data_IF_609925762129
#
_entry.id   IF_609925762129
#
_cell.length_a   1.000
_cell.length_b   1.000
_cell.length_c   1.000
_cell.angle_alpha   90.00
_cell.angle_beta   90.00
_cell.angle_gamma   90.00
#
_symmetry.space_group_name_H-M   'P 1'
#
loop_
_entity.id
_entity.type
_entity.pdbx_description
1 polymer ?
#
# COMPACT_ATOMS: atom_id res chain seq x y z
N UNK A 1 14.09 79.66 -1.89
CA UNK A 1 14.95 79.28 -0.57
C UNK A 1 13.79 78.75 0.64
N UNK A 2 13.83 77.35 0.83
CA UNK A 2 13.03 76.98 2.50
C UNK A 2 14.12 77.72 3.35
N UNK A 3 13.79 77.62 4.57
CA UNK A 3 12.47 77.13 5.14
C UNK A 3 11.71 77.96 6.23
N UNK A 4 11.41 77.00 7.11
CA UNK A 4 11.19 76.52 8.70
C UNK A 4 9.82 77.04 9.54
N UNK A 5 9.20 76.03 10.21
CA UNK A 5 8.33 75.77 11.20
C UNK A 5 9.03 76.37 12.89
N UNK A 6 7.49 76.87 13.28
CA UNK A 6 7.32 77.05 14.71
C UNK A 6 6.54 76.17 15.40
N UNK A 7 6.85 75.06 16.47
CA UNK A 7 6.33 74.68 17.45
C UNK A 7 5.32 75.35 18.09
N UNK A 8 4.28 74.83 19.01
CA UNK A 8 3.99 75.38 19.91
C UNK A 8 4.18 74.44 21.34
N UNK A 9 4.50 74.89 22.35
CA UNK A 9 4.24 74.38 23.78
C UNK A 9 2.90 74.78 23.82
N UNK A 10 2.49 74.45 25.26
CA UNK A 10 2.87 74.56 27.08
C UNK A 10 2.13 73.68 28.08
N UNK A 11 3.10 73.11 28.81
CA UNK A 11 2.50 72.87 30.44
C UNK A 11 1.31 72.59 31.10
N UNK A 12 1.50 71.32 32.00
CA UNK A 12 1.48 71.45 33.07
C UNK A 12 0.25 71.82 34.12
N UNK A 13 -0.07 70.53 35.10
CA UNK A 13 -0.10 71.23 36.65
C UNK A 13 -0.74 70.30 37.59
N UNK A 14 -0.12 69.66 38.55
CA UNK A 14 -1.30 68.72 39.32
C UNK A 14 -1.34 69.56 40.81
N UNK A 15 -1.70 69.51 41.30
CA UNK A 15 -1.67 68.73 42.65
C UNK A 15 -2.85 67.99 43.28
N UNK A 16 -2.43 66.82 44.62
CA UNK A 16 -3.38 66.27 44.98
C UNK A 16 -3.84 67.17 46.50
N UNK A 17 -4.70 66.86 47.60
CA UNK A 17 -5.22 65.34 48.26
C UNK A 17 -6.13 64.69 48.70
N UNK A 18 -6.02 64.28 49.47
CA UNK A 18 -6.88 63.56 50.73
C UNK A 18 -8.04 62.21 50.75
N UNK A 19 -7.38 61.14 51.03
CA UNK A 19 -8.21 60.43 52.26
C UNK A 19 -10.00 60.12 51.89
N UNK A 20 -10.25 58.38 51.34
CA UNK A 20 -11.29 57.94 52.22
C UNK A 20 -12.12 56.97 52.30
N UNK A 21 -12.19 55.75 52.35
CA UNK A 21 -13.08 54.64 52.30
C UNK A 21 -13.16 53.56 51.07
N UNK A 22 -12.40 52.06 52.04
CA UNK A 22 -13.15 50.95 51.67
C UNK A 22 -14.33 51.00 51.17
N UNK A 23 -14.37 49.82 49.46
CA UNK A 23 -15.07 48.99 49.22
C UNK A 23 -13.54 47.93 48.23
N UNK A 24 -14.37 46.63 49.02
CA UNK A 24 -13.64 45.35 49.13
C UNK A 24 -14.53 44.55 47.78
N UNK A 25 -14.14 45.07 46.63
CA UNK A 25 -15.09 44.05 45.58
C UNK A 25 -14.50 43.16 44.99
N UNK A 26 -14.61 42.00 45.77
CA UNK A 26 -14.38 40.47 45.25
C UNK A 26 -15.11 40.47 43.63
N UNK A 27 -13.79 40.89 42.52
CA UNK A 27 -14.50 40.22 41.18
C UNK A 27 -14.11 38.75 41.27
N UNK A 28 -14.72 38.05 41.46
CA UNK A 28 -14.60 36.22 40.55
C UNK A 28 -14.78 36.42 38.81
N UNK A 29 -13.43 36.43 38.89
CA UNK A 29 -12.26 36.01 37.26
C UNK A 29 -13.30 34.72 37.31
N UNK A 30 -13.91 34.77 36.33
CA UNK A 30 -14.85 33.30 35.57
C UNK A 30 -13.30 33.25 34.19
N UNK A 31 -12.57 32.21 34.61
CA UNK A 31 -11.83 31.99 33.27
C UNK A 31 -12.55 30.71 33.10
N UNK A 32 -13.52 31.03 31.84
CA UNK A 32 -13.77 30.05 31.00
C UNK A 32 -12.43 29.39 30.09
N UNK A 33 -12.17 28.11 31.00
CA UNK A 33 -11.81 27.17 29.98
C UNK A 33 -12.03 26.40 28.51
N UNK A 34 -12.01 28.15 27.41
CA UNK A 34 -12.01 27.35 26.33
C UNK A 34 -11.02 25.75 26.53
N UNK A 35 -11.43 24.81 26.10
CA UNK A 35 -11.03 23.59 25.77
C UNK A 35 -10.51 23.69 24.59
N UNK A 36 -9.26 23.90 23.94
CA UNK A 36 -9.10 23.49 22.52
C UNK A 36 -9.83 22.61 21.90
N UNK A 37 -10.74 22.55 21.55
CA UNK A 37 -11.39 21.83 20.75
C UNK A 37 -10.02 21.44 19.63
N UNK A 38 -9.17 20.06 19.77
CA UNK A 38 -8.68 19.54 19.11
C UNK A 38 -9.67 19.15 17.93
N UNK A 39 -9.66 20.11 16.65
CA UNK A 39 -9.82 19.52 15.90
C UNK A 39 -9.40 18.11 15.09
N UNK A 40 -10.18 17.63 15.40
CA UNK A 40 -10.59 15.93 14.39
C UNK A 40 -10.08 16.50 13.30
N UNK A 41 -8.96 16.42 12.65
CA UNK A 41 -8.41 16.42 11.44
C UNK A 41 -9.21 14.88 11.53
N UNK A 42 -10.38 14.97 10.79
CA UNK A 42 -11.01 13.78 10.39
C UNK A 42 -10.60 13.32 9.24
N UNK A 43 -9.99 12.04 9.32
CA UNK A 43 -9.41 11.33 8.72
C UNK A 43 -10.00 11.18 7.58
N UNK A 44 -10.11 11.31 6.14
CA UNK A 44 -11.36 11.54 5.15
C UNK A 44 -10.60 10.10 4.22
N UNK A 45 -11.91 9.50 4.72
CA UNK A 45 -11.59 8.16 3.89
C UNK A 45 -12.26 8.06 2.63
N UNK A 46 -11.57 7.60 1.47
CA UNK A 46 -11.71 7.17 -0.15
C UNK A 46 -11.85 5.82 0.00
N UNK A 47 -12.81 5.38 -1.32
CA UNK A 47 -12.24 4.23 -2.17
C UNK A 47 -11.41 4.95 -3.41
N UNK A 48 -10.87 4.00 -3.53
CA UNK A 48 -9.51 4.36 -4.73
C UNK A 48 -10.25 2.73 -5.63
N UNK A 49 -10.27 3.47 -7.10
CA UNK A 49 -10.31 2.07 -8.13
C UNK A 49 -8.89 3.01 -8.92
N UNK A 50 -8.24 2.05 -9.68
CA UNK A 50 -7.41 2.54 -10.48
C UNK A 50 -6.94 1.06 -11.28
N UNK A 51 -6.84 1.55 -12.49
CA UNK A 51 -6.55 0.40 -13.67
C UNK A 51 -5.19 1.08 -14.54
N UNK A 52 -4.30 0.27 -14.61
CA UNK A 52 -2.92 0.35 -15.45
C UNK A 52 -3.27 -0.30 -16.78
N UNK A 53 -2.90 0.21 -17.95
CA UNK A 53 -2.63 -0.29 -19.31
C UNK A 53 -1.74 -0.31 -19.79
N UNK A 54 -1.27 -1.14 -20.77
CA UNK A 54 0.37 -0.84 -22.13
C UNK A 54 -0.71 -0.80 -23.22
N UNK A 55 0.35 0.38 -24.07
CA UNK A 55 -0.51 0.81 -25.46
C UNK A 55 0.32 -0.07 -25.75
N UNK A 56 -0.04 -0.89 -27.01
CA UNK A 56 0.79 -1.86 -27.81
C UNK A 56 0.98 -1.19 -29.21
N UNK A 57 0.54 -0.26 -29.31
CA UNK A 57 0.83 0.58 -30.70
C UNK A 57 2.01 1.25 -31.03
N UNK A 58 3.11 0.66 -31.90
CA UNK A 58 4.29 0.78 -31.95
C UNK A 58 4.68 2.47 -31.92
N UNK A 59 3.69 3.07 -32.74
CA UNK A 59 3.98 4.40 -33.07
C UNK A 59 3.75 5.33 -31.83
N UNK A 60 2.84 4.71 -30.73
CA UNK A 60 2.82 5.66 -29.78
C UNK A 60 3.83 5.23 -28.67
N UNK A 61 4.41 4.10 -28.93
CA UNK A 61 5.87 3.77 -27.92
C UNK A 61 7.21 4.48 -28.58
N UNK A 62 7.13 4.89 -29.72
CA UNK A 62 8.36 5.27 -30.23
C UNK A 62 8.68 6.98 -30.26
N UNK A 63 7.23 7.51 -29.58
CA UNK A 63 7.28 8.66 -29.24
C UNK A 63 8.44 9.38 -28.47
N UNK A 64 8.86 8.44 -27.76
CA UNK A 64 9.84 8.94 -26.37
C UNK A 64 11.12 7.80 -26.15
N UNK A 65 12.20 8.38 -26.54
CA UNK A 65 13.16 7.63 -26.83
C UNK A 65 14.14 8.03 -25.16
N UNK A 66 14.17 6.90 -24.57
CA UNK A 66 14.40 6.29 -23.07
C UNK A 66 15.91 5.92 -23.32
N UNK A 67 16.85 6.39 -22.78
CA UNK A 67 18.29 5.72 -22.18
C UNK A 67 18.85 5.19 -21.37
N UNK A 68 19.19 4.44 -21.04
CA UNK A 68 19.81 3.73 -19.59
C UNK A 68 20.96 4.83 -18.74
N UNK A 69 21.45 5.10 -19.23
CA UNK A 69 22.45 5.47 -18.36
C UNK A 69 21.54 7.42 -18.29
N UNK A 70 20.50 7.66 -17.94
CA UNK A 70 19.49 8.69 -17.59
C UNK A 70 18.46 8.38 -16.43
N UNK A 71 18.09 6.80 -16.87
CA UNK A 71 16.78 6.40 -15.79
C UNK A 71 17.72 5.57 -14.62
N UNK A 72 17.91 6.70 -13.93
CA UNK A 72 17.92 5.75 -12.22
C UNK A 72 16.57 5.68 -11.47
N UNK A 73 16.27 3.89 -11.78
CA UNK A 73 14.92 3.36 -11.24
C UNK A 73 15.37 3.37 -9.92
N UNK A 74 14.59 3.40 -9.01
CA UNK A 74 14.64 3.01 -7.29
C UNK A 74 13.02 2.76 -7.09
N UNK A 75 13.10 2.31 -5.95
CA UNK A 75 11.78 1.95 -5.06
C UNK A 75 11.76 2.81 -3.92
N UNK A 76 11.11 3.98 -4.11
CA UNK A 76 10.76 4.75 -2.17
C UNK A 76 10.80 3.65 -1.24
N UNK A 77 11.32 4.68 -0.43
CA UNK A 77 10.96 4.00 1.51
C UNK A 77 10.59 5.06 2.14
N UNK A 78 9.99 4.73 2.57
CA UNK A 78 8.81 3.70 2.78
C UNK A 78 8.57 3.33 1.49
N UNK A 79 7.94 2.04 1.27
CA UNK A 79 7.07 1.73 0.42
C UNK A 79 6.09 0.46 0.77
N UNK A 80 4.41 0.38 0.13
CA UNK A 80 4.01 -0.44 0.68
C UNK A 80 2.80 -1.41 -0.41
N UNK A 81 2.71 -2.63 0.26
CA UNK A 81 1.85 -3.31 -0.38
C UNK A 81 0.38 -3.12 -0.11
N UNK A 82 -0.50 -3.38 -1.26
CA UNK A 82 -1.81 -3.83 -0.64
C UNK A 82 -2.19 -4.94 -0.44
N UNK A 83 -2.66 -5.47 0.69
CA UNK A 83 -3.29 -6.42 1.49
C UNK A 83 -4.05 -6.81 0.44
N UNK A 84 -3.74 -8.36 -0.06
CA UNK A 84 -4.96 -9.63 -0.22
C UNK A 84 -5.35 -10.30 0.39
N UNK A 85 -6.85 -10.17 0.35
CA UNK A 85 -7.58 -11.09 0.81
C UNK A 85 -6.86 -12.87 0.95
N UNK A 86 -6.28 -13.15 -0.20
CA UNK A 86 -5.84 -14.31 -0.78
C UNK A 86 -4.62 -14.68 -0.08
N UNK A 87 -4.04 -13.43 0.73
CA UNK A 87 -2.62 -13.53 1.57
C UNK A 87 -3.11 -14.57 2.55
N UNK A 88 -4.20 -14.45 3.05
CA UNK A 88 -4.45 -15.37 4.38
C UNK A 88 -4.88 -16.89 3.89
N UNK A 89 -4.76 -17.05 2.71
CA UNK A 89 -5.10 -18.43 2.45
C UNK A 89 -3.84 -19.14 2.17
N UNK A 90 -2.60 -19.08 2.31
CA UNK A 90 -1.25 -19.24 2.24
C UNK A 90 -1.10 -19.97 3.50
N UNK A 91 -0.41 -20.85 3.97
CA UNK A 91 0.10 -20.91 5.01
C UNK A 91 1.66 -21.25 5.23
N UNK A 92 2.50 -21.26 6.14
CA UNK A 92 3.56 -21.56 6.47
C UNK A 92 4.01 -22.86 5.54
N UNK A 93 3.07 -23.79 5.91
CA UNK A 93 3.51 -25.05 6.06
C UNK A 93 3.49 -25.73 4.30
N UNK A 94 2.20 -24.57 3.59
CA UNK A 94 1.96 -24.86 2.33
C UNK A 94 3.26 -24.44 1.77
N UNK A 95 4.12 -23.67 2.19
CA UNK A 95 5.12 -22.63 1.31
C UNK A 95 6.13 -23.16 1.94
N UNK A 96 6.54 -24.04 2.96
CA UNK A 96 7.83 -24.79 3.50
C UNK A 96 7.75 -26.04 2.38
N UNK A 97 6.35 -26.63 2.38
CA UNK A 97 6.48 -27.89 1.51
C UNK A 97 6.65 -27.56 -0.36
N UNK A 98 6.32 -26.32 -0.82
CA UNK A 98 6.61 -26.58 -2.00
C UNK A 98 8.37 -25.88 -1.64
N UNK A 99 9.06 -24.84 -1.48
CA UNK A 99 9.97 -24.70 -1.02
C UNK A 99 11.23 -25.38 -0.65
N UNK A 100 11.15 -26.85 0.07
CA UNK A 100 11.45 -28.00 -0.02
C UNK A 100 11.44 -28.98 -1.22
N UNK A 101 12.96 -28.88 -1.50
CA UNK A 101 13.11 -29.76 -2.52
C UNK A 101 12.86 -31.34 -2.42
N UNK A 102 12.57 -32.10 -3.01
CA UNK A 102 12.05 -33.84 -3.19
C UNK A 102 13.09 -34.05 -2.48
N UNK A 103 13.20 -34.42 -1.06
CA UNK A 103 14.38 -35.65 -0.52
C UNK A 103 14.48 -36.50 -1.42
N UNK A 104 15.58 -37.32 -2.32
CA UNK A 104 16.06 -38.31 -2.93
C UNK A 104 15.69 -38.93 -1.71
N UNK A 105 14.89 -40.23 -1.37
CA UNK A 105 14.84 -40.57 -0.70
C UNK A 105 15.95 -41.60 -0.86
N UNK A 106 16.93 -41.09 -0.47
CA UNK A 106 18.38 -42.39 -0.67
C UNK A 106 17.77 -43.15 0.41
N UNK A 107 16.98 -44.42 0.14
CA UNK A 107 16.82 -45.47 0.67
C UNK A 107 18.45 -46.47 0.97
N UNK A 108 19.23 -46.25 1.69
CA UNK A 108 19.63 -47.27 2.64
C UNK A 108 19.31 -47.80 2.82
N UNK A 109 19.00 -49.00 2.62
CA UNK A 109 18.55 -50.22 2.98
C UNK A 109 19.97 -50.59 4.31
N UNK A 110 20.07 -49.93 5.48
CA UNK A 110 21.06 -50.53 6.38
C UNK A 110 19.70 -51.33 7.26
N UNK A 111 20.40 -52.92 7.23
CA UNK A 111 19.61 -53.61 8.18
C UNK A 111 19.97 -53.56 9.30
N UNK A 112 19.07 -53.35 9.87
CA UNK A 112 19.42 -53.10 11.58
C UNK A 112 19.21 -53.74 12.25
N UNK A 113 19.69 -55.22 12.79
CA UNK A 113 18.84 -56.28 13.37
C UNK A 113 18.79 -55.12 15.17
N UNK A 114 17.16 -54.86 15.10
CA UNK A 114 16.58 -54.48 16.11
C UNK A 114 16.26 -55.71 16.66
N UNK A 115 16.35 -56.06 18.20
CA UNK A 115 15.41 -56.86 18.65
C UNK A 115 14.18 -56.17 19.40
N UNK A 116 13.43 -57.37 19.85
CA UNK A 116 11.82 -57.54 20.21
C UNK A 116 11.48 -56.07 20.91
N UNK A 117 12.30 -55.92 21.79
CA UNK A 117 12.02 -54.33 22.76
C UNK A 117 12.63 -53.17 21.87
N UNK A 118 13.45 -52.94 21.29
CA UNK A 118 14.15 -51.85 20.51
C UNK A 118 12.73 -51.77 19.28
N UNK A 119 12.45 -52.97 18.34
CA UNK A 119 11.37 -52.42 17.97
C UNK A 119 9.94 -52.35 18.08
N UNK A 120 9.84 -52.41 19.60
CA UNK A 120 8.71 -51.75 20.33
C UNK A 120 8.77 -50.59 20.66
N UNK A 121 10.34 -50.33 21.34
CA UNK A 121 10.56 -49.05 21.27
C UNK A 121 10.68 -47.93 20.28
N UNK A 122 10.32 -48.33 19.19
CA UNK A 122 10.56 -47.58 17.77
C UNK A 122 9.00 -47.16 17.66
N UNK A 123 8.70 -48.49 17.55
CA UNK A 123 6.95 -48.35 16.96
C UNK A 123 6.47 -47.22 18.20
N UNK A 124 6.68 -47.26 19.67
CA UNK A 124 6.17 -46.07 20.62
C UNK A 124 6.19 -45.00 20.43
N UNK A 125 7.90 -44.76 19.73
CA UNK A 125 7.98 -43.31 19.54
C UNK A 125 7.91 -42.86 18.17
N UNK A 126 7.54 -43.65 16.95
CA UNK A 126 6.70 -43.40 16.27
C UNK A 126 5.26 -43.33 16.04
N UNK A 127 4.61 -43.92 17.19
CA UNK A 127 2.71 -43.19 17.24
C UNK A 127 3.03 -42.64 18.59
N UNK A 128 3.94 -42.04 19.33
CA UNK A 128 3.99 -40.82 20.19
C UNK A 128 4.14 -39.73 19.03
N UNK A 129 4.99 -39.81 18.02
CA UNK A 129 5.32 -38.48 17.39
C UNK A 129 4.46 -38.54 16.71
N UNK A 130 3.53 -39.64 15.97
CA UNK A 130 2.13 -39.29 15.11
C UNK A 130 0.88 -38.64 16.30
N UNK A 131 1.26 -38.99 17.62
CA UNK A 131 -0.20 -38.27 18.71
C UNK A 131 0.12 -37.04 18.79
N UNK A 132 1.93 -36.67 19.11
CA UNK A 132 2.22 -35.25 19.22
C UNK A 132 2.17 -34.31 18.09
N UNK A 133 1.96 -34.85 16.67
CA UNK A 133 1.41 -34.09 15.14
C UNK A 133 0.05 -34.18 15.13
N UNK A 134 -0.81 -35.09 15.80
CA UNK A 134 -2.18 -34.95 15.46
C UNK A 134 -3.04 -34.14 16.73
N UNK A 135 -2.19 -34.05 17.69
CA UNK A 135 -2.90 -33.51 18.94
C UNK A 135 -3.38 -32.00 18.81
N UNK A 136 -4.50 -31.12 19.01
CA UNK A 136 -5.07 -29.89 19.20
C UNK A 136 -3.25 -29.07 19.17
N UNK A 137 -3.14 -28.03 18.23
CA UNK A 137 -1.94 -27.34 18.34
C UNK A 137 -2.13 -26.73 19.99
N UNK A 138 -1.38 -26.06 20.24
CA UNK A 138 -1.37 -24.89 21.63
C UNK A 138 -1.55 -23.66 20.71
N UNK A 139 -2.71 -23.06 21.19
CA UNK A 139 -2.69 -21.52 20.52
C UNK A 139 -1.61 -20.94 20.22
N UNK A 140 -1.65 -20.90 18.89
CA UNK A 140 -0.04 -19.90 18.80
C UNK A 140 -0.56 -18.14 19.37
N UNK A 141 0.79 -17.76 19.98
CA UNK A 141 0.56 -16.48 20.56
C UNK A 141 0.08 -15.72 20.18
N UNK A 142 -0.75 -14.74 20.92
CA UNK A 142 -2.05 -13.82 20.63
C UNK A 142 -1.53 -12.74 19.45
N UNK A 143 -2.08 -12.41 18.03
CA UNK A 143 -1.51 -11.57 17.44
C UNK A 143 -1.17 -11.76 15.72
N UNK A 144 -2.16 -12.48 14.91
CA UNK A 144 -3.65 -12.36 15.07
C UNK A 144 -4.16 -13.06 13.57
N UNK A 145 -4.40 -14.03 13.47
CA UNK A 145 -5.03 -14.52 12.09
C UNK A 145 -6.66 -13.88 12.52
N UNK A 146 -6.56 -12.61 11.65
CA UNK A 146 -7.77 -11.99 11.35
C UNK A 146 -8.69 -11.63 10.36
N UNK A 147 -9.84 -12.31 9.67
CA UNK A 147 -10.30 -11.69 8.23
C UNK A 147 -10.05 -9.83 8.28
N UNK A 148 -9.96 -9.63 7.33
CA UNK A 148 -10.00 -8.30 6.83
C UNK A 148 -11.22 -8.00 7.18
N UNK A 149 -11.97 -6.67 8.01
CA UNK A 149 -12.51 -5.66 8.08
C UNK A 149 -12.76 -5.25 6.55
N UNK A 150 -13.24 -5.81 5.09
CA UNK A 150 -13.19 -4.79 4.00
C UNK A 150 -13.67 -3.68 3.93
N UNK A 151 -14.59 -3.26 4.96
CA UNK A 151 -15.54 -2.08 5.27
C UNK A 151 -14.66 -0.83 6.47
N UNK A 152 -13.59 -1.31 6.79
CA UNK A 152 -12.73 -0.23 7.97
C UNK A 152 -11.08 -0.60 7.90
N UNK A 153 -10.64 -1.79 7.33
CA UNK A 153 -9.14 -1.82 6.89
C UNK A 153 -8.82 -1.17 5.60
N UNK A 154 -7.88 -0.49 5.73
CA UNK A 154 -7.00 0.88 4.74
C UNK A 154 -6.04 -0.48 4.45
N UNK A 155 -6.09 -0.29 2.60
CA UNK A 155 -5.11 -0.76 1.71
C UNK A 155 -5.38 -2.62 1.79
N UNK A 156 -6.26 -2.75 1.61
CA UNK A 156 -6.78 -4.02 1.29
C UNK A 156 -7.21 -4.04 0.00
N UNK A 157 -7.01 -4.91 -0.57
CA UNK A 157 -7.51 -5.11 -1.87
C UNK A 157 -9.33 -5.76 -2.08
N UNK A 158 -10.08 -5.06 -2.28
CA UNK A 158 -11.20 -5.44 -2.77
C UNK A 158 -11.45 -6.55 -3.97
N UNK A 159 -12.74 -6.89 -3.72
CA UNK A 159 -13.06 -8.21 -4.94
C UNK A 159 -13.60 -7.18 -6.68
N UNK A 160 -12.80 -7.60 -7.39
CA UNK A 160 -13.96 -7.08 -8.84
C UNK A 160 -15.20 -6.85 -8.66
N UNK A 161 -15.84 -7.80 -7.86
CA UNK A 161 -17.23 -7.52 -7.75
C UNK A 161 -17.90 -6.06 -7.66
N UNK A 162 -17.51 -5.54 -6.50
CA UNK A 162 -17.13 -4.41 -6.21
C UNK A 162 -17.19 -3.19 -7.14
N UNK A 163 -16.15 -3.01 -8.09
CA UNK A 163 -15.46 -2.55 -8.98
C UNK A 163 -16.51 -1.97 -9.88
N UNK A 164 -16.42 -0.34 -10.30
CA UNK A 164 -16.64 0.30 -11.30
C UNK A 164 -16.33 0.51 -12.76
N UNK A 165 -14.98 -0.60 -12.43
CA UNK A 165 -14.09 -0.36 -13.66
C UNK A 165 -14.41 -1.43 -14.28
N UNK A 166 -15.53 -2.51 -14.49
CA UNK A 166 -15.75 -3.83 -14.88
C UNK A 166 -16.04 -3.40 -16.53
N UNK A 167 -16.69 -2.42 -17.07
CA UNK A 167 -17.09 -1.95 -18.09
C UNK A 167 -15.88 -1.61 -18.98
N UNK A 168 -15.07 -0.94 -18.35
CA UNK A 168 -14.41 -0.19 -18.64
C UNK A 168 -12.70 -0.92 -19.08
N UNK A 169 -12.53 -2.08 -17.84
CA UNK A 169 -12.06 -2.60 -18.02
C UNK A 169 -11.80 -3.92 -18.89
N UNK A 170 -12.81 -4.63 -19.38
CA UNK A 170 -13.62 -5.17 -20.43
C UNK A 170 -13.45 -4.42 -22.05
N UNK A 171 -13.36 -3.11 -22.04
CA UNK A 171 -13.36 -2.45 -23.50
C UNK A 171 -11.56 -2.28 -23.75
N UNK A 172 -10.59 -2.22 -22.68
CA UNK A 172 -9.35 -1.70 -22.71
C UNK A 172 -9.23 -3.64 -23.29
N UNK A 173 -10.01 -4.49 -22.76
CA UNK A 173 -8.82 -5.78 -22.69
C UNK A 173 -9.57 -6.41 -23.88
N UNK A 174 -10.53 -5.53 -24.64
CA UNK A 174 -11.32 -6.13 -26.17
C UNK A 174 -10.58 -5.01 -27.00
N UNK A 175 -9.72 -4.18 -26.91
CA UNK A 175 -8.86 -3.55 -27.76
C UNK A 175 -7.41 -4.15 -27.85
N UNK A 176 -7.32 -4.07 -29.43
CA UNK A 176 -6.09 -4.61 -29.80
C UNK A 176 -4.46 -3.40 -29.50
N UNK A 177 -5.34 -2.54 -29.15
CA UNK A 177 -4.25 -1.27 -28.72
C UNK A 177 -3.87 -0.91 -27.55
N UNK A 178 -4.36 -1.80 -26.51
CA UNK A 178 -4.65 -1.65 -25.09
C UNK A 178 -4.04 -3.48 -24.41
N UNK A 179 -3.18 -3.22 -23.41
CA UNK A 179 -3.66 -4.29 -22.39
C UNK A 179 -3.57 -4.17 -21.16
N UNK A 180 -4.59 -4.59 -20.09
CA UNK A 180 -4.58 -4.20 -18.89
C UNK A 180 -3.46 -4.88 -17.91
N UNK A 181 -3.10 -4.13 -17.22
CA UNK A 181 -1.38 -4.74 -16.53
C UNK A 181 -1.61 -4.72 -14.70
N UNK A 182 -2.47 -3.75 -14.46
CA UNK A 182 -2.97 -4.28 -13.32
C UNK A 182 -4.74 -3.17 -12.98
N UNK A 183 -5.01 -3.40 -11.95
CA UNK A 183 -5.89 -3.31 -11.77
C UNK A 183 -6.28 -3.49 -10.09
N UNK A 184 -6.52 -1.99 -9.38
CA UNK A 184 -6.50 -2.24 -7.57
C UNK A 184 -8.07 -1.43 -7.55
N UNK A 185 -8.80 -1.80 -6.32
CA UNK A 185 -9.75 -1.34 -5.91
C UNK A 185 -9.17 -1.74 -4.29
N UNK A 186 -9.69 -0.36 -3.63
CA UNK A 186 -9.13 -0.33 -2.14
C UNK A 186 -10.00 1.03 -1.31
N UNK A 187 -9.76 0.69 -0.06
CA UNK A 187 -10.05 2.15 0.39
C UNK A 187 -9.02 2.83 1.77
N UNK A 188 -8.68 3.71 1.25
CA UNK A 188 -7.28 4.07 2.69
C UNK A 188 -8.39 5.53 2.88
N UNK A 189 -7.39 5.68 4.02
CA UNK A 189 -7.55 7.21 4.73
C UNK A 189 -6.26 8.04 4.22
N UNK A 190 -6.76 9.13 3.21
CA UNK A 190 -5.62 10.27 2.53
C UNK A 190 -4.85 10.75 3.50
N UNK A 191 -3.55 10.94 3.23
CA UNK A 191 -2.69 11.66 4.26
C UNK A 191 -2.19 12.61 3.59
N UNK A 192 -1.87 13.67 4.17
CA UNK A 192 -1.19 15.00 3.96
C UNK A 192 0.37 14.83 2.77
N UNK A 193 0.49 16.07 2.60
CA UNK A 193 1.47 15.06 1.52
C UNK A 193 3.17 15.31 2.13
N UNK A 194 3.23 15.28 2.85
CA UNK A 194 4.47 14.79 3.60
C UNK A 194 4.38 13.32 4.23
N UNK A 195 3.16 12.77 4.61
CA UNK A 195 3.11 11.65 5.31
C UNK A 195 2.35 10.70 4.66
N UNK A 196 1.77 10.74 3.02
CA UNK A 196 1.80 9.72 2.38
C UNK A 196 2.64 8.68 1.98
N UNK A 197 2.12 7.29 2.22
CA UNK A 197 3.23 6.65 1.56
C UNK A 197 3.15 5.56 0.43
N UNK A 198 4.18 6.05 -0.60
CA UNK A 198 3.64 5.09 -1.76
C UNK A 198 3.15 3.52 -1.45
N UNK A 199 2.43 3.24 -2.81
CA UNK A 199 2.01 2.27 -2.85
C UNK A 199 2.63 1.63 -3.62
N UNK A 200 3.17 0.17 -3.99
CA UNK A 200 3.63 -0.50 -4.51
C UNK A 200 2.98 -0.94 -5.60
N UNK A 201 2.87 -0.97 -7.06
CA UNK A 201 2.27 -1.51 -8.18
C UNK A 201 3.21 -2.25 -8.98
N UNK A 202 2.68 -3.54 -9.08
CA UNK A 202 2.68 -4.57 -10.15
C UNK A 202 2.02 -5.09 -11.43
N UNK A 203 2.43 -5.86 -12.31
CA UNK A 203 1.48 -6.17 -13.00
C UNK A 203 1.77 -6.57 -14.07
N UNK A 204 0.95 -7.18 -15.30
CA UNK A 204 1.60 -7.89 -16.02
C UNK A 204 1.84 -9.08 -16.53
N UNK A 205 2.88 -9.38 -17.20
CA UNK A 205 3.73 -10.76 -17.42
C UNK A 205 4.92 -11.10 -16.11
N UNK A 206 5.09 -12.12 -15.69
CA UNK A 206 6.32 -12.21 -14.82
C UNK A 206 7.58 -12.88 -16.00
N UNK A 207 8.74 -12.27 -15.66
CA UNK A 207 9.87 -12.35 -15.78
C UNK A 207 10.86 -12.57 -14.44
N UNK A 208 11.39 -14.09 -15.09
CA UNK A 208 12.20 -14.37 -13.20
C UNK A 208 11.15 -13.96 -12.15
N UNK A 209 11.87 -12.87 -11.19
CA UNK A 209 11.17 -12.18 -9.94
C UNK A 209 11.13 -10.71 -10.59
N UNK A 210 10.74 -10.14 -11.70
CA UNK A 210 10.41 -9.07 -11.90
C UNK A 210 9.37 -9.26 -12.95
N UNK A 211 8.36 -8.32 -13.29
CA UNK A 211 6.97 -8.07 -13.32
C UNK A 211 7.42 -6.87 -15.05
N UNK A 212 6.36 -6.61 -16.01
CA UNK A 212 6.02 -6.14 -16.48
C UNK A 212 6.32 -4.69 -16.35
N UNK A 213 5.07 -4.76 -15.68
CA UNK A 213 4.54 -3.33 -15.07
C UNK A 213 5.11 -3.02 -13.54
N UNK A 214 6.26 -2.21 -12.92
CA UNK A 214 6.55 -1.90 -11.36
C UNK A 214 6.67 -0.58 -11.20
N UNK A 215 6.95 -0.25 -9.72
CA UNK A 215 6.75 1.17 -9.38
C UNK A 215 5.68 1.29 -8.10
N UNK A 216 5.48 2.83 -8.04
CA UNK A 216 4.84 3.33 -7.17
C UNK A 216 3.94 4.41 -7.48
N UNK A 217 2.55 4.05 -6.50
CA UNK A 217 1.65 5.41 -6.71
C UNK A 217 1.48 5.61 -5.99
N UNK A 218 1.68 7.05 -5.41
CA UNK A 218 1.02 7.80 -4.09
C UNK A 218 0.01 8.98 -4.03
N UNK A 219 -0.91 8.76 -3.21
CA UNK A 219 -2.43 8.97 -3.27
C UNK A 219 -2.11 10.00 -1.67
N UNK A 220 -2.54 11.88 -2.42
CA UNK A 220 -2.34 12.15 -0.99
C UNK A 220 -3.40 13.34 -1.37
N UNK A 221 -3.87 14.61 -0.09
CA UNK A 221 -4.02 15.37 -0.38
C UNK A 221 -3.51 17.04 -1.29
N UNK A 222 -3.96 17.85 -1.73
CA UNK A 222 -2.85 18.69 -1.71
C UNK A 222 -2.69 20.11 -0.51
N UNK A 223 -2.24 20.84 -0.44
CA UNK A 223 -1.22 21.51 0.62
C UNK A 223 -2.13 22.69 0.96
N UNK A 224 -3.63 22.50 -0.07
CA UNK A 224 -5.00 22.87 0.84
C UNK A 224 -6.21 22.43 1.25
N UNK A 225 -5.93 20.69 1.13
CA UNK A 225 -6.99 19.52 1.17
C UNK A 225 -8.26 19.73 0.36
N UNK A 226 -8.10 20.46 -0.39
CA UNK A 226 -9.44 20.41 -1.50
C UNK A 226 -9.19 19.38 -3.02
N UNK A 227 -8.13 19.36 -3.41
CA UNK A 227 -7.88 18.17 -4.39
C UNK A 227 -7.13 16.93 -3.87
N UNK A 228 -7.18 15.94 -4.57
CA UNK A 228 -6.06 15.01 -4.43
C UNK A 228 -5.33 14.82 -5.24
N UNK A 229 -4.01 14.65 -5.36
CA UNK A 229 -2.76 14.51 -5.77
C UNK A 229 -2.31 13.26 -5.78
N UNK A 230 -1.71 12.72 -7.24
CA UNK A 230 -1.53 11.09 -7.72
C UNK A 230 0.52 11.72 -8.35
N UNK A 231 0.55 10.68 -7.61
CA UNK A 231 2.26 10.52 -7.75
C UNK A 231 2.64 9.23 -8.79
N UNK A 232 3.21 9.42 -9.49
CA UNK A 232 3.29 8.02 -10.33
C UNK A 232 4.75 7.82 -10.76
N UNK A 233 5.04 7.09 -10.19
CA UNK A 233 6.84 6.37 -10.53
C UNK A 233 6.42 5.16 -10.95
N UNK A 234 6.39 4.54 -12.40
CA UNK A 234 6.17 3.41 -12.53
C UNK A 234 6.83 3.24 -14.22
N UNK A 235 7.51 1.80 -14.04
CA UNK A 235 8.04 1.75 -15.35
C UNK A 235 7.58 0.50 -15.90
N UNK A 236 7.57 0.38 -17.42
CA UNK A 236 7.10 -0.68 -17.73
C UNK A 236 8.26 -1.24 -18.38
N UNK A 237 8.21 -2.50 -18.51
CA UNK A 237 10.27 -3.51 -19.06
C UNK A 237 9.46 -4.07 -20.22
N UNK A 238 10.00 -4.32 -21.22
CA UNK A 238 9.78 -4.71 -22.23
C UNK A 238 10.70 -6.16 -22.15
N UNK A 239 10.49 -7.18 -22.20
CA UNK A 239 11.26 -8.11 -22.21
C UNK A 239 11.15 -8.88 -23.74
N UNK A 240 13.20 -9.54 -23.89
CA UNK A 240 12.64 -10.32 -25.38
C UNK A 240 14.03 -11.50 -25.10
N UNK A 241 13.66 -12.28 -25.68
CA UNK A 241 15.01 -13.70 -25.70
C UNK A 241 15.87 -13.43 -27.01
N UNK A 242 15.73 -12.53 -27.42
CA UNK A 242 16.72 -11.79 -28.78
C UNK A 242 17.67 -10.81 -27.80
N UNK A 243 17.21 -9.93 -26.70
CA UNK A 243 17.83 -8.99 -26.61
C UNK A 243 19.32 -9.04 -25.66
N UNK A 244 19.75 -8.43 -26.00
CA UNK A 244 21.10 -9.21 -24.85
C UNK A 244 20.96 -8.86 -23.33
N UNK A 245 21.18 -10.28 -22.72
CA UNK A 245 21.31 -10.22 -21.62
C UNK A 245 22.13 -9.41 -20.90
N UNK A 246 22.97 -9.56 -21.54
CA UNK A 246 24.14 -8.66 -20.45
C UNK A 246 24.13 -6.99 -20.87
N UNK A 247 22.52 -6.65 -21.29
CA UNK A 247 22.20 -5.57 -21.94
C UNK A 247 22.59 -4.03 -20.46
N UNK A 248 22.46 -2.74 -21.07
CA UNK A 248 22.99 -1.70 -20.41
C UNK A 248 21.77 -1.27 -19.18
N UNK A 249 20.66 -1.90 -19.25
CA UNK A 249 19.47 -1.89 -18.31
C UNK A 249 19.48 -2.40 -17.22
N UNK A 250 19.37 -1.91 -15.91
CA UNK A 250 19.81 -2.63 -14.50
C UNK A 250 18.07 -2.48 -13.87
N UNK A 251 17.38 -3.14 -13.62
CA UNK A 251 16.34 -3.01 -12.62
C UNK A 251 16.19 -2.89 -11.59
N UNK A 252 15.82 -2.16 -10.79
CA UNK A 252 16.29 -2.33 -9.05
C UNK A 252 16.02 -3.59 -8.51
N UNK A 253 16.34 -4.49 -7.52
CA UNK A 253 15.35 -5.43 -6.96
C UNK A 253 14.16 -5.58 -6.57
N UNK A 254 12.92 -6.00 -6.53
CA UNK A 254 11.93 -5.83 -5.37
C UNK A 254 12.14 -5.67 -4.04
N UNK A 255 11.49 -4.88 -3.17
CA UNK A 255 11.62 -4.83 -1.85
C UNK A 255 11.45 -5.99 -1.60
N UNK A 256 11.70 -7.33 -0.69
CA UNK A 256 11.53 -8.32 0.32
C UNK A 256 10.08 -7.81 0.80
N UNK A 257 9.95 -7.10 1.51
CA UNK A 257 8.44 -6.46 1.80
C UNK A 257 7.33 -7.05 1.17
N UNK A 258 7.61 -6.56 -0.28
CA UNK A 258 6.91 -6.46 -1.37
C UNK A 258 6.72 -7.51 -1.60
N UNK A 259 7.05 -8.76 -1.65
CA UNK A 259 7.07 -10.25 -1.70
C UNK A 259 5.76 -10.99 -1.64
N UNK A 260 4.82 -11.30 -2.15
CA UNK A 260 4.00 -12.50 -1.93
C UNK A 260 4.41 -13.47 -0.90
N UNK A 261 3.42 -14.18 -0.35
CA UNK A 261 3.55 -15.45 0.20
C UNK A 261 3.96 -16.62 -1.50
N UNK A 262 3.13 -16.13 -2.30
CA UNK A 262 3.10 -17.10 -3.86
C UNK A 262 4.27 -16.42 -4.51
N UNK A 263 5.09 -15.73 -4.56
CA UNK A 263 6.27 -15.26 -4.95
C UNK A 263 7.37 -15.49 -4.76
N UNK A 264 7.76 -16.21 -2.88
CA UNK A 264 8.48 -17.09 -2.48
C UNK A 264 7.99 -18.35 -3.34
N UNK A 265 7.36 -18.87 -2.99
CA UNK A 265 7.08 -19.91 -3.55
C UNK A 265 7.67 -20.93 -5.32
N UNK A 266 7.32 -19.57 -6.01
CA UNK A 266 7.85 -19.72 -7.70
C UNK A 266 9.29 -19.48 -8.12
N UNK A 267 10.04 -18.97 -6.70
CA UNK A 267 11.25 -18.54 -6.96
C UNK A 267 12.37 -19.36 -7.71
N UNK A 268 11.73 -20.82 -7.06
CA UNK A 268 12.67 -22.05 -7.35
C UNK A 268 12.38 -22.49 -9.50
N UNK A 269 11.79 -21.96 -10.12
CA UNK A 269 11.59 -22.25 -10.97
C UNK A 269 12.25 -21.35 -12.13
N UNK A 270 13.09 -22.05 -12.69
CA UNK A 270 14.00 -21.63 -13.84
C UNK A 270 13.32 -20.77 -15.30
N UNK A 271 12.62 -19.78 -14.61
CA UNK A 271 12.22 -18.86 -15.93
C UNK A 271 12.95 -18.78 -17.25
N UNK A 272 12.47 -19.05 -18.63
CA UNK A 272 12.74 -18.51 -19.69
C UNK A 272 13.90 -17.09 -19.61
N UNK A 273 15.64 -17.29 -19.69
CA UNK A 273 16.42 -16.41 -19.67
C UNK A 273 15.99 -15.17 -20.55
N UNK A 274 15.12 -14.38 -20.41
CA UNK A 274 14.71 -13.26 -21.27
C UNK A 274 15.92 -11.79 -20.93
N UNK A 275 16.05 -11.81 -22.27
CA UNK A 275 16.96 -9.97 -22.00
C UNK A 275 15.97 -8.84 -21.22
N UNK A 276 16.25 -7.67 -21.56
CA UNK A 276 15.66 -6.38 -20.92
C UNK A 276 16.27 -5.58 -22.66
N UNK A 277 14.79 -5.26 -23.14
CA UNK A 277 14.60 -4.79 -24.76
C UNK A 277 14.60 -3.03 -24.48
N UNK A 278 14.01 -2.84 -23.39
CA UNK A 278 13.35 -1.39 -23.37
C UNK A 278 12.91 -1.20 -21.83
N UNK A 279 13.10 0.05 -21.71
CA UNK A 279 12.31 0.72 -20.27
C UNK A 279 11.72 1.79 -20.59
N UNK A 280 10.11 1.96 -20.15
CA UNK A 280 9.44 3.25 -20.14
C UNK A 280 9.19 3.83 -18.89
N UNK A 281 9.57 4.60 -18.37
CA UNK A 281 9.35 5.34 -17.39
C UNK A 281 8.24 6.36 -17.42
N UNK A 282 7.38 6.36 -16.86
CA UNK A 282 6.44 7.68 -16.26
C UNK A 282 6.60 7.97 -14.69
N UNK A 283 6.80 9.64 -14.67
CA UNK A 283 7.14 9.84 -13.52
C UNK A 283 6.30 10.96 -13.73
N UNK A 284 5.53 11.16 -13.36
CA UNK A 284 3.81 12.08 -13.32
C UNK A 284 3.53 12.31 -12.31
N UNK A 285 3.07 13.88 -11.87
CA UNK A 285 2.20 14.22 -10.93
C UNK A 285 1.30 15.33 -11.21
N UNK A 286 -0.06 14.72 -10.76
CA UNK A 286 -1.54 15.40 -11.67
C UNK A 286 -2.23 15.60 -10.06
N UNK A 287 -2.89 16.60 -9.85
CA UNK A 287 -4.25 17.25 -9.65
C UNK A 287 -5.31 16.93 -10.00
N UNK A 288 -6.18 16.40 -9.21
CA UNK A 288 -7.45 15.35 -9.30
C UNK A 288 -8.62 15.81 -8.49
N UNK A 289 -9.62 16.33 -8.98
CA UNK A 289 -10.69 16.34 -7.89
C UNK A 289 -11.75 14.48 -7.51
N UNK A 290 -12.05 14.32 -6.04
CA UNK A 290 -13.18 13.58 -5.98
C UNK A 290 -14.29 13.28 -6.85
N UNK A 291 -14.58 12.41 -7.05
CA UNK A 291 -15.71 11.96 -7.77
C UNK A 291 -16.10 12.03 -9.33
N UNK A 292 -14.20 12.19 -9.96
CA UNK A 292 -14.21 12.11 -11.45
C UNK A 292 -13.52 11.46 -11.66
N UNK A 293 -13.64 10.97 -13.21
CA UNK A 293 -12.85 10.04 -13.90
C UNK A 293 -11.68 10.61 -14.26
N UNK A 294 -10.31 10.08 -13.93
CA UNK A 294 -9.43 10.65 -14.27
C UNK A 294 -8.67 9.97 -15.69
N UNK A 295 -7.98 10.62 -16.73
CA UNK A 295 -6.69 9.68 -17.20
C UNK A 295 -5.95 10.22 -16.90
N UNK A 296 -4.46 9.46 -17.08
CA UNK A 296 -2.89 10.08 -17.19
C UNK A 296 -2.53 9.27 -17.90
N UNK A 297 -2.20 10.06 -19.39
CA UNK A 297 -1.08 9.78 -20.38
C UNK A 297 0.51 9.76 -20.24
N UNK A 298 0.67 8.47 -21.02
CA UNK A 298 1.98 7.64 -21.45
C UNK A 298 1.79 7.22 -22.74
N UNK A 299 3.19 7.62 -23.45
CA UNK A 299 3.06 7.16 -24.83
C UNK A 299 2.80 5.44 -24.73
N UNK A 300 4.00 4.66 -23.37
CA UNK A 300 3.58 3.44 -23.89
C UNK A 300 2.64 2.93 -22.75
N UNK A 301 2.22 3.62 -21.81
CA UNK A 301 1.22 3.38 -20.84
C UNK A 301 0.07 4.34 -20.23
N UNK A 302 -0.99 3.77 -19.81
CA UNK A 302 -2.01 4.90 -19.16
C UNK A 302 -2.35 4.25 -18.10
N UNK A 303 -2.78 5.51 -17.11
CA UNK A 303 -3.81 5.32 -16.18
C UNK A 303 -4.97 5.68 -15.98
N UNK A 304 -6.38 4.91 -15.72
CA UNK A 304 -7.36 5.30 -15.34
C UNK A 304 -7.27 5.29 -14.01
N UNK A 305 -8.15 6.14 -13.17
CA UNK A 305 -8.21 6.64 -11.70
C UNK A 305 -9.82 7.30 -11.57
N UNK A 306 -10.23 6.57 -10.33
CA UNK A 306 -11.76 7.42 -9.74
C UNK A 306 -11.27 7.65 -8.47
N UNK A 307 -11.65 8.46 -7.57
CA UNK A 307 -11.20 8.40 -6.26
C UNK A 307 -12.65 9.17 -5.38
N UNK A 308 -13.36 8.39 -4.52
CA UNK A 308 -14.74 9.17 -3.98
C UNK A 308 -14.90 8.78 -2.63
N UNK A 309 -15.17 9.95 -2.19
CA UNK A 309 -15.43 9.56 -0.49
C UNK A 309 -16.29 8.45 -0.04
N UNK A 310 -15.28 8.08 1.17
CA UNK A 310 -16.20 7.12 1.59
C UNK A 310 -16.50 7.27 3.22
N UNK A 311 -17.51 6.77 3.79
CA UNK A 311 -18.04 6.75 4.79
C UNK A 311 -17.97 5.55 5.30
N UNK A 312 -16.80 5.45 6.14
CA UNK A 312 -16.52 3.95 7.19
C UNK A 312 -17.44 3.58 8.41
N UNK A 313 -18.14 2.92 7.92
CA UNK A 313 -19.42 2.18 8.92
C UNK A 313 -19.10 2.05 10.42
N UNK A 314 -20.22 2.25 11.21
CA UNK A 314 -19.71 2.29 12.78
C UNK A 314 -20.04 0.37 13.07
N UNK A 315 -19.11 0.45 14.19
CA UNK A 315 -18.95 -0.94 14.17
C UNK A 315 -20.03 -1.88 14.65
N UNK A 316 -20.45 -2.97 14.42
CA UNK A 316 -22.11 -3.30 14.56
C UNK A 316 -21.69 -3.35 16.22
N UNK A 317 -23.33 -3.17 16.81
CA UNK A 317 -22.89 -3.09 18.51
C UNK A 317 -23.63 -4.98 18.74
N UNK A 318 -23.05 -5.59 19.18
CA UNK A 318 -23.16 -6.74 19.15
C UNK A 318 -24.84 -7.09 20.53
N UNK A 319 -26.03 -7.68 19.29
CA UNK A 319 -26.90 -8.08 19.66
C UNK A 319 -26.97 -8.66 21.13
N UNK A 320 -26.35 -8.96 22.25
CA UNK A 320 -26.49 -9.61 23.25
C UNK A 320 -27.65 -9.33 24.11
N UNK A 321 -28.76 -10.68 23.30
CA UNK A 321 -30.00 -10.86 23.61
C UNK A 321 -29.52 -11.68 25.30
N UNK A 322 -29.59 -11.33 26.12
CA UNK A 322 -29.45 -11.83 27.51
C UNK A 322 -30.53 -12.39 28.00
N UNK A 323 -31.40 -13.47 27.22
CA UNK A 323 -32.72 -14.23 28.08
C UNK A 323 -32.13 -14.48 29.11
N UNK A 324 -33.30 -13.41 29.81
CA UNK A 324 -33.01 -14.01 31.66
C UNK A 324 -33.30 -15.12 32.34
N UNK A 325 -32.21 -15.82 32.15
CA UNK A 325 -32.49 -17.16 32.60
C UNK A 325 -32.78 -16.93 34.34
N UNK A 326 -34.22 -16.86 34.54
CA UNK A 326 -35.16 -16.81 35.69
C UNK A 326 -35.29 -18.28 36.05
#
# INVERSE_FOLDING_TARGET
>A
MQPLTKKHSYFLIMPSPRTALFYLLTGGLLITLSSPTHGQTSQRWFQIELSIFSNESLGDRDEEMWNAERSELSYASPLRRLDEPGDLLITDSMIAAAISEPEELAIEEATIELNDEELAAADLAQRLSAVVTTGPQPPRAQGEFRFFDLLRDPNVLLSPQDSDFQQTNRAIERSSEHRLLFHGLWRESLADPNEAIPIYVHGGLKYGDQHELQGSITLRFNDNRDRIVIDSDLWLTEYSAVADLEGDWQLPPIPEAMLTPVDAIGASEPGLAMGINRVFHMQQSREMRSTEFHYIDHPAMGIVILVEPYEVPPLPIPDFDFEDAN
#
